data_IF_272628303331
#
_entry.id   IF_272628303331
#
_cell.length_a   1.000
_cell.length_b   1.000
_cell.length_c   1.000
_cell.angle_alpha   90.00
_cell.angle_beta   90.00
_cell.angle_gamma   90.00
#
_symmetry.space_group_name_H-M   'P 1'
#
loop_
_entity.id
_entity.type
_entity.pdbx_description
1 polymer ?
#
# COMPACT_ATOMS: atom_id res chain seq x y z
N UNK A 1 -34.40 -5.93 -7.52
CA UNK A 1 -33.26 -7.07 -7.43
C UNK A 1 -32.59 -6.38 -8.16
N UNK A 2 -32.18 -5.66 -9.02
CA UNK A 2 -31.03 -5.78 -9.92
C UNK A 2 -30.29 -4.05 -9.04
N UNK A 3 -31.07 -2.82 -8.34
CA UNK A 3 -30.71 -2.09 -7.32
C UNK A 3 -30.37 -2.49 -5.90
N UNK A 4 -31.39 -3.12 -5.65
CA UNK A 4 -30.52 -4.20 -4.48
C UNK A 4 -29.21 -5.15 -4.51
N UNK A 5 -28.90 -5.18 -5.14
CA UNK A 5 -27.65 -5.68 -5.80
C UNK A 5 -26.49 -4.60 -6.09
N UNK A 6 -26.79 -3.42 -6.54
CA UNK A 6 -25.97 -2.73 -6.86
C UNK A 6 -25.66 -2.05 -5.54
N UNK A 7 -26.66 -1.52 -4.54
CA UNK A 7 -26.75 -0.78 -3.38
C UNK A 7 -25.66 -2.03 -2.61
N UNK A 8 -26.63 -3.11 -2.17
CA UNK A 8 -25.02 -3.94 -1.75
C UNK A 8 -23.82 -4.06 -1.94
N UNK A 9 -23.10 -4.11 -3.07
CA UNK A 9 -22.26 -4.29 -3.47
C UNK A 9 -20.95 -2.87 -3.47
N UNK A 10 -22.43 -1.56 -4.02
CA UNK A 10 -22.12 -0.35 -3.57
C UNK A 10 -21.38 -0.27 -1.68
N UNK A 11 -21.95 -0.73 -0.60
CA UNK A 11 -21.58 -0.83 0.63
C UNK A 11 -20.82 -1.66 0.83
N UNK A 12 -20.68 -2.77 0.75
CA UNK A 12 -19.60 -3.34 1.03
C UNK A 12 -18.28 -3.26 0.28
N UNK A 13 -17.72 -2.24 -0.90
CA UNK A 13 -17.12 -1.53 -1.55
C UNK A 13 -16.91 -0.26 -0.44
N UNK A 14 -17.60 0.33 0.58
CA UNK A 14 -16.84 1.16 0.86
C UNK A 14 -16.63 1.00 2.09
N UNK A 15 -17.05 -0.20 2.92
CA UNK A 15 -16.67 -1.00 3.89
C UNK A 15 -15.15 -1.31 4.40
N UNK A 16 -15.25 -1.68 2.59
CA UNK A 16 -13.46 -2.04 2.41
C UNK A 16 -12.56 -0.87 2.19
N UNK A 17 -13.18 -0.28 1.38
CA UNK A 17 -12.58 1.23 1.61
C UNK A 17 -12.17 1.69 2.90
N UNK A 18 -13.18 2.13 3.65
CA UNK A 18 -12.91 2.46 5.05
C UNK A 18 -11.38 1.63 6.17
N UNK A 19 -11.87 -0.10 5.58
CA UNK A 19 -11.05 -0.84 6.37
C UNK A 19 -9.38 -0.36 5.77
N UNK A 20 -9.29 -0.36 4.50
CA UNK A 20 -8.08 -0.35 3.91
C UNK A 20 -7.27 1.29 4.45
N UNK A 21 -8.21 2.11 4.15
CA UNK A 21 -7.88 3.64 4.56
C UNK A 21 -7.32 3.55 5.94
N UNK A 22 -7.84 3.01 7.15
CA UNK A 22 -7.39 2.66 8.12
C UNK A 22 -6.32 2.03 8.59
N UNK A 23 -6.14 1.03 7.65
CA UNK A 23 -4.96 0.01 7.68
C UNK A 23 -3.24 0.62 7.09
N UNK A 24 -3.18 1.71 6.12
CA UNK A 24 -2.79 2.12 5.61
C UNK A 24 -2.46 3.16 6.38
N UNK A 25 -3.35 3.86 6.68
CA UNK A 25 -3.05 5.06 7.57
C UNK A 25 -2.56 4.82 9.22
N UNK A 26 -2.84 3.36 9.07
CA UNK A 26 -2.03 3.06 10.55
C UNK A 26 -0.53 2.62 10.02
N UNK A 27 -0.36 1.90 9.18
CA UNK A 27 0.69 0.92 8.04
C UNK A 27 2.24 2.46 8.48
N UNK A 28 1.62 3.56 7.49
CA UNK A 28 2.25 4.77 7.64
C UNK A 28 2.70 5.35 8.84
N UNK A 29 1.97 5.36 9.78
CA UNK A 29 2.33 6.05 11.40
C UNK A 29 2.90 5.08 12.45
N UNK A 30 2.96 4.00 12.33
CA UNK A 30 3.67 2.94 12.49
C UNK A 30 5.33 2.98 12.17
N UNK A 31 5.21 3.24 10.61
CA UNK A 31 6.62 3.50 9.91
C UNK A 31 7.15 4.66 9.78
N UNK A 32 6.45 5.74 10.61
CA UNK A 32 6.90 7.07 9.76
C UNK A 32 7.89 7.39 9.93
N UNK A 33 8.92 7.24 10.82
CA UNK A 33 10.73 7.40 10.65
C UNK A 33 11.07 6.52 9.49
N UNK A 34 10.73 5.33 9.18
CA UNK A 34 11.45 4.37 8.10
C UNK A 34 11.18 4.88 6.49
N UNK A 35 9.79 5.04 6.68
CA UNK A 35 9.25 5.10 5.14
C UNK A 35 10.02 6.45 4.22
N UNK A 36 10.46 5.95 3.07
CA UNK A 36 10.83 7.25 2.12
C UNK A 36 9.71 8.68 2.14
N UNK A 37 9.89 9.88 2.34
CA UNK A 37 9.29 10.57 2.48
C UNK A 37 8.44 10.71 1.44
N UNK A 38 8.58 10.67 0.19
CA UNK A 38 8.23 10.43 -0.87
C UNK A 38 6.39 9.81 -0.84
N UNK A 39 7.14 8.64 -0.40
CA UNK A 39 5.87 7.12 -0.23
C UNK A 39 5.04 7.18 0.65
N UNK A 40 5.65 8.09 1.49
CA UNK A 40 4.72 8.44 2.98
C UNK A 40 3.81 9.39 2.21
N UNK A 41 4.66 10.45 1.88
CA UNK A 41 3.57 11.55 1.46
C UNK A 41 2.24 11.02 0.01
N UNK A 42 2.81 10.60 -0.63
CA UNK A 42 2.09 10.11 -2.11
C UNK A 42 0.85 8.93 -1.69
N UNK A 43 1.22 8.11 -0.60
CA UNK A 43 0.33 7.02 -0.28
C UNK A 43 -0.48 7.94 1.08
N UNK A 44 -0.15 8.96 2.09
CA UNK A 44 -0.99 9.50 2.74
C UNK A 44 -2.06 10.22 1.82
N UNK A 45 -1.40 10.67 1.05
CA UNK A 45 -2.79 11.72 0.12
C UNK A 45 -3.63 10.93 -0.62
N UNK A 46 -3.10 9.57 -0.75
CA UNK A 46 -4.52 8.68 -1.48
C UNK A 46 -5.42 7.70 -0.54
N UNK A 47 -4.75 7.76 0.78
CA UNK A 47 -5.61 7.95 2.17
C UNK A 47 -6.78 9.04 2.19
N UNK A 48 -6.27 10.44 2.54
CA UNK A 48 -6.80 11.17 2.32
C UNK A 48 -7.84 11.42 1.30
N UNK A 49 -7.56 11.30 0.12
CA UNK A 49 -8.83 11.33 -0.97
C UNK A 49 -9.77 9.91 -0.45
N UNK A 50 -9.13 8.79 -0.48
CA UNK A 50 -9.98 8.02 -0.21
C UNK A 50 -11.26 8.45 1.01
N UNK A 51 -10.64 8.90 1.89
CA UNK A 51 -11.35 9.20 3.49
C UNK A 51 -12.48 10.16 3.08
N UNK A 52 -11.91 11.47 1.92
CA UNK A 52 -12.69 12.58 1.56
C UNK A 52 -13.81 11.65 0.48
N UNK A 53 -13.58 11.11 -0.44
CA UNK A 53 -14.69 10.19 -1.18
C UNK A 53 -15.80 9.30 -0.32
N UNK A 54 -15.35 8.55 1.07
CA UNK A 54 -16.20 8.24 1.84
C UNK A 54 -17.40 8.88 2.23
N UNK A 55 -16.88 10.61 2.56
CA UNK A 55 -17.56 11.41 3.66
C UNK A 55 -18.73 11.38 1.92
N UNK A 56 -18.71 11.54 0.79
CA UNK A 56 -19.75 11.84 0.08
C UNK A 56 -20.66 10.75 -0.37
N UNK A 57 -21.37 10.28 -1.61
CA UNK A 57 -22.62 9.33 -2.16
C UNK A 57 -22.00 9.14 -3.59
N UNK A 58 -20.63 9.33 -3.45
CA UNK A 58 -20.26 9.19 -5.23
C UNK A 58 -19.44 7.69 -4.97
N UNK A 59 -20.24 6.07 -5.30
CA UNK A 59 -19.47 5.15 -5.08
C UNK A 59 -18.18 5.34 -6.43
N UNK A 60 -18.43 5.55 -7.50
CA UNK A 60 -17.26 5.19 -8.67
C UNK A 60 -16.25 6.34 -8.29
N UNK A 61 -16.60 7.82 -7.23
CA UNK A 61 -15.25 8.08 -6.88
C UNK A 61 -15.03 7.31 -5.52
N UNK A 62 -15.53 6.49 -4.91
CA UNK A 62 -15.05 5.57 -3.90
C UNK A 62 -13.94 4.13 -4.46
N UNK A 63 -14.58 3.80 -5.17
CA UNK A 63 -13.84 2.77 -5.98
C UNK A 63 -12.74 2.79 -6.74
N UNK A 64 -12.78 4.17 -7.41
CA UNK A 64 -11.12 4.94 -7.90
C UNK A 64 -10.69 4.88 -7.31
N UNK A 65 -11.10 6.01 -5.89
CA UNK A 65 -9.81 6.16 -4.98
C UNK A 65 -9.50 4.67 -4.13
N UNK A 66 -10.14 3.89 -3.83
CA UNK A 66 -10.47 2.59 -3.30
C UNK A 66 -9.06 1.73 -3.95
N UNK A 67 -8.94 1.82 -5.62
CA UNK A 67 -8.38 1.27 -6.43
C UNK A 67 -7.10 2.05 -6.77
N UNK A 68 -6.75 3.02 -6.47
CA UNK A 68 -5.47 4.00 -6.15
C UNK A 68 -4.91 3.78 -4.88
N UNK A 69 -5.71 3.96 -3.87
CA UNK A 69 -5.09 3.26 -2.49
C UNK A 69 -4.40 2.17 -2.42
N UNK A 70 -5.15 1.13 -3.52
CA UNK A 70 -4.68 -0.19 -3.16
C UNK A 70 -3.01 -0.63 -4.14
N UNK A 71 -3.33 0.51 -5.17
CA UNK A 71 -0.98 0.34 -6.01
C UNK A 71 -0.48 1.34 -4.90
N UNK A 72 -1.20 2.39 -4.69
CA UNK A 72 -0.14 2.52 -3.66
C UNK A 72 0.10 1.86 -1.90
N UNK A 73 -0.22 1.24 -1.49
CA UNK A 73 -0.18 0.49 -0.37
C UNK A 73 0.89 -0.61 -0.65
N UNK A 74 0.59 -1.20 -2.22
CA UNK A 74 1.78 -1.63 -2.35
C UNK A 74 3.46 -1.53 -2.70
N UNK A 75 3.30 0.13 -2.78
CA UNK A 75 4.65 0.40 -2.61
C UNK A 75 5.00 0.94 -1.30
N UNK A 76 3.65 1.35 -0.75
CA UNK A 76 4.72 1.30 0.88
C UNK A 76 5.02 -0.30 1.46
N UNK A 77 3.82 -1.56 1.31
CA UNK A 77 4.64 -2.72 1.55
C UNK A 77 5.86 -3.18 1.39
N UNK A 78 5.96 -3.05 0.09
CA UNK A 78 7.71 -2.88 -0.51
C UNK A 78 8.66 -2.28 0.32
N UNK A 79 8.51 -0.83 0.34
CA UNK A 79 9.59 0.63 1.01
C UNK A 79 9.57 -0.31 2.64
N UNK A 80 8.63 -0.91 3.52
CA UNK A 80 8.46 -1.32 4.20
C UNK A 80 9.39 -2.65 4.61
N UNK A 81 9.47 -3.41 3.74
CA UNK A 81 10.29 -5.05 3.37
C UNK A 81 11.10 -5.02 2.90
N UNK A 82 11.61 -3.77 2.07
CA UNK A 82 12.98 -3.05 1.77
C UNK A 82 13.64 -2.68 2.96
N UNK A 83 12.96 -2.00 4.42
CA UNK A 83 13.69 -2.05 5.46
C UNK A 83 13.79 -2.86 6.16
N UNK A 84 13.23 -3.75 6.53
CA UNK A 84 13.04 -5.28 7.31
C UNK A 84 14.33 -6.03 6.64
N UNK A 85 14.63 -6.46 5.35
CA UNK A 85 15.86 -7.01 5.18
C UNK A 85 17.10 -6.30 5.46
N UNK A 86 17.13 -5.06 6.34
CA UNK A 86 17.92 -4.59 7.20
C UNK A 86 18.38 -5.11 8.68
N UNK A 87 19.67 -5.90 9.02
CA UNK A 87 19.96 -6.70 9.96
C UNK A 87 18.98 -6.48 11.36
N UNK A 88 18.29 -5.33 11.44
CA UNK A 88 17.63 -4.85 12.72
C UNK A 88 16.16 -4.89 12.79
N UNK A 89 15.62 -5.61 11.93
CA UNK A 89 14.08 -6.06 11.22
C UNK A 89 13.38 -7.60 11.62
N UNK A 90 13.74 -7.59 12.81
CA UNK A 90 13.00 -8.67 13.18
C UNK A 90 11.65 -8.25 13.96
N UNK A 91 10.98 -8.03 13.82
CA UNK A 91 9.48 -7.94 14.26
C UNK A 91 8.92 -7.68 13.32
N UNK A 92 7.30 -9.18 14.09
CA UNK A 92 6.45 -8.71 13.10
C UNK A 92 5.22 -7.56 12.99
N UNK A 93 4.58 -7.59 11.99
CA UNK A 93 2.92 -7.48 12.06
C UNK A 93 2.79 -8.14 10.98
N UNK A 94 1.71 -9.10 10.77
CA UNK A 94 1.32 -10.24 9.71
C UNK A 94 0.08 -9.49 8.79
N UNK A 95 0.24 -9.48 7.53
CA UNK A 95 -0.62 -9.99 6.29
C UNK A 95 -1.24 -11.29 6.35
N UNK A 96 -2.25 -11.67 7.00
CA UNK A 96 -2.76 -12.51 7.51
C UNK A 96 -4.28 -12.01 6.65
N UNK A 97 -4.94 -12.36 5.32
CA UNK A 97 -6.44 -12.92 4.90
C UNK A 97 -6.64 -11.62 4.02
N UNK A 98 -6.28 -12.52 2.59
CA UNK A 98 -7.47 -12.05 1.73
C UNK A 98 -7.33 -12.91 0.45
N UNK A 99 -7.87 -14.05 0.60
CA UNK A 99 -7.91 -15.17 -0.10
C UNK A 99 -7.50 -15.17 -1.98
N UNK A 100 -6.81 -16.10 -2.15
CA UNK A 100 -7.18 -17.19 -3.10
C UNK A 100 -7.26 -17.33 -4.33
N UNK A 101 -6.47 -17.93 -5.28
CA UNK A 101 -6.60 -17.82 -6.65
C UNK A 101 -5.32 -18.50 -7.93
N UNK A 102 -4.81 -19.50 -7.56
CA UNK A 102 -4.61 -20.07 -8.83
C UNK A 102 -3.21 -20.13 -9.18
N UNK A 103 -2.38 -21.14 -9.13
CA UNK A 103 -0.48 -21.22 -9.84
C UNK A 103 -0.83 -20.66 -11.14
N UNK A 104 0.47 -20.12 -11.62
CA UNK A 104 1.14 -19.51 -12.51
C UNK A 104 2.79 -19.26 -12.49
N UNK A 105 3.58 -20.20 -12.71
CA UNK A 105 5.08 -20.28 -12.63
C UNK A 105 5.54 -18.75 -13.63
N UNK A 106 6.58 -18.44 -13.13
CA UNK A 106 7.66 -17.65 -13.28
C UNK A 106 8.98 -16.85 -12.26
N UNK A 107 9.53 -16.82 -11.80
CA UNK A 107 10.57 -16.53 -12.25
C UNK A 107 11.15 -15.56 -13.54
N UNK A 108 11.49 -14.31 -12.73
CA UNK A 108 12.13 -13.38 -13.28
C UNK A 108 12.44 -12.46 -12.81
N UNK A 109 13.70 -11.66 -11.58
CA UNK A 109 14.42 -10.66 -12.22
C UNK A 109 14.21 -9.36 -12.21
N UNK A 110 14.02 -8.55 -11.36
CA UNK A 110 13.41 -6.86 -11.41
C UNK A 110 14.23 -6.75 -9.40
N UNK A 111 15.13 -7.56 -8.75
CA UNK A 111 16.40 -6.72 -8.07
C UNK A 111 17.13 -5.45 -8.95
N UNK A 112 16.42 -4.60 -8.59
CA UNK A 112 16.52 -3.08 -9.32
C UNK A 112 17.98 -2.81 -8.73
N UNK A 113 18.85 -2.71 -9.24
CA UNK A 113 20.71 -2.42 -9.50
C UNK A 113 20.37 -1.55 -8.36
N UNK A 114 20.86 -1.32 -7.03
CA UNK A 114 21.11 -0.43 -6.51
C UNK A 114 22.72 0.04 -6.85
N UNK A 115 22.69 0.61 -7.43
CA UNK A 115 24.56 1.07 -8.14
C UNK A 115 24.61 2.27 -6.14
N UNK A 116 25.58 1.28 -5.60
CA UNK A 116 26.52 1.63 -4.66
C UNK A 116 27.15 3.05 -5.47
N UNK A 117 27.27 3.95 -5.50
CA UNK A 117 28.42 4.90 -5.24
C UNK A 117 28.45 5.47 -3.85
N UNK A 118 29.57 4.94 -3.19
CA UNK A 118 30.52 5.21 -2.54
C UNK A 118 32.03 5.39 -3.06
N UNK A 119 32.35 6.36 -3.56
CA UNK A 119 33.56 7.65 -3.46
C UNK A 119 34.63 6.51 -2.34
N UNK A 120 35.35 6.43 -2.80
CA UNK A 120 36.74 6.11 -1.67
C UNK A 120 37.75 7.02 -2.40
N UNK A 121 38.49 7.94 -2.81
CA UNK A 121 39.94 8.47 -3.55
C UNK A 121 40.89 7.92 -2.20
N UNK A 122 41.92 7.48 -2.30
CA UNK A 122 43.27 7.54 -1.49
C UNK A 122 44.59 6.72 -2.18
N UNK A 123 44.88 7.59 -3.24
CA UNK A 123 46.66 8.24 -3.04
C UNK A 123 47.27 7.09 -3.16
N UNK A 124 48.97 7.00 -4.22
CA UNK A 124 49.86 7.25 -4.70
C UNK A 124 50.69 5.93 -4.43
#
# INVERSE_FOLDING_TARGET
AAEDKARREATDTRNTAEQLAYSVDKLIADNADKLPEEVKTEVQGDVDSLKKALEGTDDAAVKSAFEKLQASQTKLGEAIYAQAGSPDGAGAAGAEGAAGGSAGSKADEDIVDAEIIDEDEAKK
#
